data_IF_126266298260
#
_entry.id   IF_126266298260
#
_cell.length_a   1.000
_cell.length_b   1.000
_cell.length_c   1.000
_cell.angle_alpha   90.00
_cell.angle_beta   90.00
_cell.angle_gamma   90.00
#
_symmetry.space_group_name_H-M   'P 1'
#
loop_
_entity.id
_entity.type
_entity.pdbx_description
1 polymer ?
#
# COMPACT_ATOMS: atom_id res chain seq x y z
N UNK A 1 2.55 19.59 -11.85
CA UNK A 1 2.78 18.01 -11.04
C UNK A 1 2.75 18.47 -9.47
N UNK A 2 2.09 18.16 -8.73
CA UNK A 2 2.18 18.28 -7.10
C UNK A 2 2.94 17.59 -6.93
N UNK A 3 4.03 17.51 -6.49
CA UNK A 3 5.17 16.34 -5.48
C UNK A 3 4.35 15.75 -4.17
N UNK A 4 4.37 14.21 -4.19
CA UNK A 4 3.78 13.65 -3.43
C UNK A 4 5.25 13.15 -2.54
N UNK A 5 5.21 13.60 -1.60
CA UNK A 5 6.41 12.90 -1.08
C UNK A 5 6.77 12.09 -0.06
N UNK A 6 7.26 11.17 -0.10
CA UNK A 6 7.52 9.94 1.30
C UNK A 6 7.57 10.36 3.11
N UNK A 7 6.44 10.60 3.34
CA UNK A 7 6.72 10.66 4.35
C UNK A 7 7.18 10.72 5.41
N UNK A 8 8.18 9.33 5.24
CA UNK A 8 9.44 8.62 5.82
C UNK A 8 10.76 9.79 5.49
N UNK A 9 11.00 9.47 4.49
CA UNK A 9 12.56 9.93 4.09
C UNK A 9 12.66 11.23 3.63
N UNK A 10 11.22 11.71 2.87
CA UNK A 10 11.02 13.36 2.58
C UNK A 10 11.62 13.31 1.13
N UNK A 11 12.74 12.33 0.61
CA UNK A 11 13.65 12.41 -0.46
C UNK A 11 12.30 12.13 -1.50
N UNK A 12 11.62 11.42 -1.51
CA UNK A 12 10.75 9.98 -2.75
C UNK A 12 9.69 10.68 -3.09
N UNK A 13 9.42 11.01 -4.45
CA UNK A 13 8.18 11.19 -4.67
C UNK A 13 7.17 9.74 -4.56
N UNK A 14 6.40 9.80 -4.41
CA UNK A 14 5.58 8.41 -4.05
C UNK A 14 4.39 8.56 -4.98
N UNK A 15 4.25 9.39 -5.94
CA UNK A 15 2.72 10.28 -6.59
C UNK A 15 2.59 8.65 -7.60
N UNK A 16 3.13 7.67 -8.02
CA UNK A 16 2.85 6.42 -8.97
C UNK A 16 3.89 5.32 -8.74
N UNK A 17 4.86 5.23 -7.15
CA UNK A 17 5.25 4.19 -6.75
C UNK A 17 5.38 4.11 -5.61
N UNK A 18 3.87 4.24 -4.84
CA UNK A 18 3.42 4.38 -3.40
C UNK A 18 3.52 3.02 -3.23
N UNK A 19 3.60 2.63 -1.35
CA UNK A 19 3.42 1.27 -0.76
C UNK A 19 2.63 1.65 0.16
N UNK A 20 1.59 0.66 0.46
CA UNK A 20 0.39 0.92 1.73
C UNK A 20 1.48 -0.06 2.68
N UNK A 21 1.46 0.74 4.28
CA UNK A 21 2.00 0.32 5.30
C UNK A 21 1.04 1.00 6.27
N UNK A 22 1.03 0.38 7.53
CA UNK A 22 0.28 0.67 8.74
C UNK A 22 1.36 1.36 9.89
N UNK A 23 0.34 2.66 11.14
CA UNK A 23 1.32 2.34 12.06
C UNK A 23 -0.31 2.61 13.18
N UNK A 24 0.42 2.29 14.63
CA UNK A 24 -0.62 2.60 15.07
C UNK A 24 -0.90 4.00 15.75
N UNK A 25 -1.89 4.57 15.91
CA UNK A 25 -2.44 5.51 16.11
C UNK A 25 -3.90 5.49 17.22
N UNK A 26 -3.47 5.70 18.54
CA UNK A 26 -4.76 5.24 19.97
C UNK A 26 -4.70 3.81 19.70
N UNK A 27 -3.63 3.06 19.87
CA UNK A 27 -3.90 1.02 19.46
C UNK A 27 -4.77 1.01 18.21
N UNK A 28 -5.55 1.88 17.50
CA UNK A 28 -5.88 1.85 16.21
C UNK A 28 -4.57 2.07 15.03
N UNK A 29 -4.86 0.51 14.24
CA UNK A 29 -4.00 0.59 12.89
C UNK A 29 -4.41 1.85 11.47
N UNK A 30 -3.95 2.31 11.38
CA UNK A 30 -4.14 3.65 10.49
C UNK A 30 -2.94 3.25 8.89
N UNK A 31 -3.53 3.19 8.00
CA UNK A 31 -3.24 2.99 6.56
C UNK A 31 -2.02 3.97 6.44
N UNK A 32 -0.96 4.25 6.13
CA UNK A 32 -0.12 5.31 5.01
C UNK A 32 0.48 5.37 4.02
N UNK A 33 1.10 5.79 3.16
CA UNK A 33 1.78 5.65 1.94
C UNK A 33 3.33 6.04 1.63
N UNK A 34 4.48 4.99 1.56
CA UNK A 34 5.98 5.44 1.76
C UNK A 34 6.40 4.92 0.33
N UNK A 35 7.39 4.98 0.22
CA UNK A 35 8.45 4.74 -1.00
C UNK A 35 8.57 3.49 -1.04
N UNK A 36 9.05 2.67 -1.88
CA UNK A 36 9.98 1.25 -1.83
C UNK A 36 10.65 0.92 -1.01
N UNK A 37 11.58 1.97 -0.91
CA UNK A 37 12.89 1.69 -0.17
C UNK A 37 12.73 1.74 1.79
N UNK A 38 11.74 2.68 1.42
CA UNK A 38 10.72 3.20 3.09
C UNK A 38 9.61 1.86 3.58
N UNK A 39 9.47 1.17 2.64
CA UNK A 39 8.16 -0.17 2.69
C UNK A 39 8.37 -1.18 4.41
N UNK A 40 10.00 -1.46 4.21
CA UNK A 40 10.18 -2.79 4.86
C UNK A 40 10.47 -2.23 6.17
N UNK A 41 11.37 -1.21 6.35
CA UNK A 41 11.49 -0.71 7.53
C UNK A 41 10.09 0.18 8.31
N UNK A 42 9.07 0.42 7.72
CA UNK A 42 7.43 1.35 7.92
C UNK A 42 6.90 0.26 8.59
N UNK A 43 6.73 -1.72 8.18
CA UNK A 43 6.34 -2.54 8.12
C UNK A 43 6.60 -3.07 9.25
N UNK A 44 8.01 -2.90 9.75
CA UNK A 44 8.87 -3.47 10.79
C UNK A 44 8.49 -2.82 12.51
N UNK A 45 8.26 -1.10 11.78
CA UNK A 45 8.20 0.00 12.99
C UNK A 45 6.43 -0.56 13.57
N UNK A 46 5.28 -0.80 12.43
CA UNK A 46 3.93 -1.27 12.48
C UNK A 46 4.47 -2.45 13.27
N UNK A 47 5.22 -3.44 13.33
CA UNK A 47 5.48 -4.79 13.88
C UNK A 47 5.62 -4.64 15.22
N UNK A 48 6.73 -3.97 15.37
CA UNK A 48 6.85 -3.54 16.84
C UNK A 48 6.31 -3.05 18.12
N UNK A 49 5.28 -1.59 16.96
CA UNK A 49 3.93 -1.30 17.91
C UNK A 49 3.32 -2.39 18.10
N UNK A 50 3.06 -2.91 16.81
CA UNK A 50 1.55 -4.06 17.25
C UNK A 50 2.13 -4.80 19.15
N UNK A 51 3.23 -5.58 18.78
CA UNK A 51 3.79 -6.23 19.62
C UNK A 51 4.28 -5.17 21.10
N UNK A 52 4.09 -4.26 21.33
CA UNK A 52 4.00 -2.98 22.12
C UNK A 52 3.61 -3.00 23.14
N UNK A 53 1.94 -3.10 22.12
CA UNK A 53 0.81 -2.78 22.21
C UNK A 53 -0.51 -3.86 22.82
N UNK A 54 0.26 -5.23 22.70
CA UNK A 54 -0.13 -6.44 22.82
C UNK A 54 -1.41 -6.65 21.83
N UNK A 55 -1.27 -6.11 21.02
CA UNK A 55 -2.46 -6.05 19.89
C UNK A 55 -1.45 -7.23 18.65
N UNK A 56 -2.45 -8.06 17.98
CA UNK A 56 -1.78 -9.36 16.53
C UNK A 56 -1.90 -8.58 15.60
N UNK A 57 -0.27 -8.41 15.00
CA UNK A 57 0.26 -8.68 14.06
C UNK A 57 -0.57 -9.03 13.18
N UNK A 58 -0.87 -8.63 11.50
CA UNK A 58 -1.11 -9.60 10.51
C UNK A 58 -0.35 -8.70 9.46
N UNK A 59 0.05 -9.03 8.48
CA UNK A 59 0.40 -8.65 7.11
C UNK A 59 -0.89 -8.50 6.19
N UNK A 60 -1.25 -6.83 5.69
CA UNK A 60 -2.03 -6.26 4.74
C UNK A 60 -2.03 -6.74 3.85
N UNK A 61 -3.48 -7.52 3.70
CA UNK A 61 -3.61 -9.02 2.73
C UNK A 61 -3.88 -7.72 1.06
N UNK A 62 -2.87 -8.56 0.18
CA UNK A 62 -2.49 -8.01 -0.85
C UNK A 62 -3.86 -7.22 -2.05
N UNK A 63 -4.69 -7.80 -1.67
CA UNK A 63 -6.52 -7.37 -2.28
C UNK A 63 -6.71 -5.57 -1.81
N UNK A 64 -6.54 -5.64 -0.69
CA UNK A 64 -6.62 -4.65 0.30
C UNK A 64 -5.56 -3.57 0.06
N UNK A 65 -4.53 -3.68 0.05
CA UNK A 65 -3.10 -2.92 -0.47
C UNK A 65 -3.45 -2.38 -1.51
N UNK A 66 -3.77 -3.21 -2.82
CA UNK A 66 -4.23 -3.05 -4.06
C UNK A 66 -5.64 -2.22 -4.10
N UNK A 67 -6.44 -2.51 -3.20
CA UNK A 67 -7.81 -1.32 -2.99
C UNK A 67 -7.28 0.56 -2.82
N UNK A 68 -6.63 0.05 -1.76
CA UNK A 68 -6.14 1.46 -1.14
C UNK A 68 -5.09 2.02 -2.21
N UNK A 69 -4.23 1.44 -2.62
CA UNK A 69 -3.67 2.27 -3.99
C UNK A 69 -4.28 2.47 -5.15
N UNK A 70 -5.55 1.99 -5.18
CA UNK A 70 -6.27 2.15 -6.19
C UNK A 70 -6.86 3.51 -5.67
N UNK A 71 -7.56 3.82 -4.57
CA UNK A 71 -7.95 5.37 -4.01
C UNK A 71 -6.74 6.13 -4.48
N UNK A 72 -5.62 5.77 -3.53
CA UNK A 72 -4.86 6.78 -3.55
C UNK A 72 -3.86 7.74 -4.90
N UNK A 73 -4.17 6.38 -5.84
CA UNK A 73 -3.89 6.98 -7.54
C UNK A 73 -5.17 7.38 -8.15
N UNK A 74 -6.30 7.90 -7.38
CA UNK A 74 -7.16 8.02 -8.29
C UNK A 74 -7.57 9.03 -7.30
N UNK A 75 -7.07 9.69 -6.16
CA UNK A 75 -6.81 11.04 -5.83
C UNK A 75 -6.15 12.02 -6.23
N UNK A 76 -4.73 10.84 -6.90
CA UNK A 76 -3.33 12.02 -7.86
C UNK A 76 -3.80 12.35 -8.74
N UNK A 77 -4.51 11.38 -9.63
CA UNK A 77 -5.21 11.49 -10.96
C UNK A 77 -5.94 13.13 -10.79
N UNK A 78 -6.68 12.86 -9.63
CA UNK A 78 -7.88 14.24 -9.79
C UNK A 78 -7.13 15.82 -9.65
N UNK A 79 -5.70 15.51 -8.92
CA UNK A 79 -4.79 16.30 -8.27
C UNK A 79 -3.54 16.49 -9.78
N UNK A 80 -3.67 15.75 -10.81
CA UNK A 80 -3.11 15.88 -11.43
C UNK A 80 -3.01 15.02 -13.03
N UNK A 81 -4.33 15.41 -13.36
CA UNK A 81 -4.60 14.55 -14.57
C UNK A 81 -3.98 14.04 -15.94
N UNK A 82 -2.95 15.18 -16.06
CA UNK A 82 -1.74 15.08 -17.18
C UNK A 82 -0.65 14.30 -16.86
N UNK A 83 -0.32 13.29 -15.50
CA UNK A 83 0.48 13.02 -14.87
C UNK A 83 0.83 11.64 -15.66
N UNK A 84 1.14 11.32 -16.82
CA UNK A 84 1.33 9.62 -17.46
C UNK A 84 1.53 8.69 -16.62
N UNK A 85 2.45 9.14 -15.49
CA UNK A 85 3.10 8.15 -14.76
C UNK A 85 1.68 7.46 -13.47
N UNK A 86 0.91 8.61 -12.86
CA UNK A 86 -0.33 8.11 -12.07
C UNK A 86 -0.89 7.30 -12.77
N UNK A 87 -1.21 7.42 -14.12
CA UNK A 87 -2.44 6.89 -15.07
C UNK A 87 -1.54 4.96 -15.17
N UNK A 88 -0.77 5.29 -15.22
CA UNK A 88 0.06 3.54 -15.68
C UNK A 88 -0.22 3.11 -14.52
N UNK A 89 0.35 3.76 -13.29
CA UNK A 89 0.62 2.81 -12.29
C UNK A 89 -0.86 2.38 -11.90
N UNK A 90 -1.87 3.42 -11.85
CA UNK A 90 -3.42 2.83 -11.69
C UNK A 90 -4.46 1.43 -12.67
N UNK A 91 -3.68 1.76 -13.49
CA UNK A 91 -4.23 1.10 -14.77
C UNK A 91 -3.59 -0.21 -14.27
N UNK A 92 -2.52 -0.63 -13.84
CA UNK A 92 -1.39 -1.64 -12.98
C UNK A 92 -1.93 -2.23 -11.98
N UNK A 93 -2.67 -1.27 -11.48
CA UNK A 93 -3.15 -1.74 -9.97
C UNK A 93 -4.88 -2.38 -10.28
N UNK A 94 -5.70 -1.34 -11.12
CA UNK A 94 -6.91 -1.99 -11.82
C UNK A 94 -6.99 -3.25 -12.56
N UNK A 95 -5.56 -3.62 -12.75
CA UNK A 95 -5.24 -5.11 -14.04
C UNK A 95 -5.17 -6.50 -13.16
N UNK A 96 -4.41 -5.88 -11.86
CA UNK A 96 -4.19 -6.96 -10.70
C UNK A 96 -5.45 -7.04 -10.09
N UNK A 97 -6.73 -6.29 -9.96
CA UNK A 97 -7.51 -6.34 -9.26
C UNK A 97 -8.76 -6.92 -9.55
N UNK A 98 -8.37 -7.11 -11.22
CA UNK A 98 -9.31 -8.62 -12.21
C UNK A 98 -8.81 -9.41 -11.94
N UNK A 99 -7.54 -10.01 -11.53
CA UNK A 99 -7.28 -11.69 -10.98
C UNK A 99 -7.85 -11.56 -10.12
N UNK A 100 -8.79 -12.34 -10.62
CA UNK A 100 -9.64 -13.47 -9.65
C UNK A 100 -8.76 -14.17 -8.30
N UNK A 101 -9.50 -14.56 -6.95
CA UNK A 101 -8.37 -15.34 -5.90
C UNK A 101 -8.50 -16.71 -7.11
N UNK A 102 -7.19 -17.23 -6.51
CA UNK A 102 -6.55 -18.88 -7.59
C UNK A 102 -6.85 -19.69 -6.26
N UNK A 103 -7.73 -19.96 -6.88
CA UNK A 103 -8.56 -21.32 -6.28
C UNK A 103 -7.25 -22.64 -6.05
N UNK A 104 -7.12 -22.30 -4.54
CA UNK A 104 -6.39 -23.41 -4.65
C UNK A 104 -6.56 -24.91 -4.62
N UNK A 105 -6.26 -25.66 -5.83
CA UNK A 105 -6.80 -26.86 -6.17
C UNK A 105 -6.63 -27.77 -4.83
N UNK A 106 -7.52 -28.12 -4.25
CA UNK A 106 -7.67 -29.10 -3.05
C UNK A 106 -7.31 -30.70 -3.89
N UNK A 107 -5.56 -30.75 -4.13
CA UNK A 107 -5.28 -31.99 -4.56
C UNK A 107 -4.15 -32.19 -3.85
N UNK A 108 -4.71 -32.67 -2.42
CA UNK A 108 -3.19 -33.31 -1.52
C UNK A 108 -4.27 -33.65 -0.35
N UNK A 109 -5.24 -34.56 -0.92
CA UNK A 109 -5.91 -35.55 -0.19
C UNK A 109 -6.18 -36.91 -1.07
N UNK A 110 -5.20 -37.35 -2.05
CA UNK A 110 -5.89 -38.80 -2.24
C UNK A 110 -4.56 -39.75 -2.20
#
# INVERSE_FOLDING_TARGET
MRLTRCPRCLAEDISADAHPTRRLVNATPVTFFVCRDCFRAAELEFQISCESSNIGYARLPIRESLRLLRGFYQDRLGESPDDGRVTEALQEVERRLLIGPVERASKLDA
#
